data_IF_836489553341
#
_entry.id   IF_836489553341
#
_cell.length_a   1.000
_cell.length_b   1.000
_cell.length_c   1.000
_cell.angle_alpha   90.00
_cell.angle_beta   90.00
_cell.angle_gamma   90.00
#
_symmetry.space_group_name_H-M   'P 1'
#
loop_
_entity.id
_entity.type
_entity.pdbx_description
1 polymer ?
#
# COMPACT_ATOMS: atom_id res chain seq x y z
N UNK A 1 6.89 10.30 1.29
CA UNK A 1 8.89 10.63 1.36
C UNK A 1 8.55 12.09 1.86
N UNK A 2 8.10 13.05 1.59
CA UNK A 2 8.26 14.65 2.26
C UNK A 2 7.77 14.71 3.40
N UNK A 3 6.46 14.06 3.65
CA UNK A 3 5.66 14.32 4.70
C UNK A 3 6.31 13.71 5.88
N UNK A 4 6.93 12.47 5.21
CA UNK A 4 7.79 11.50 6.81
C UNK A 4 8.90 12.07 7.43
N UNK A 5 9.44 13.02 5.98
CA UNK A 5 10.72 13.79 6.79
C UNK A 5 10.70 14.60 7.42
N UNK A 6 9.28 15.23 7.33
CA UNK A 6 8.84 16.43 8.10
C UNK A 6 8.59 16.40 9.70
N UNK A 7 8.86 14.87 9.73
CA UNK A 7 8.53 14.42 11.19
C UNK A 7 7.21 14.89 11.85
N UNK A 8 7.18 15.27 13.10
CA UNK A 8 6.26 16.01 13.74
C UNK A 8 5.57 17.27 13.40
N UNK A 9 6.39 17.76 12.27
CA UNK A 9 5.74 19.24 12.24
C UNK A 9 4.83 18.50 10.74
N UNK A 10 4.83 17.60 10.55
CA UNK A 10 3.94 17.24 9.42
C UNK A 10 2.50 17.01 9.97
N UNK A 11 1.60 17.84 9.48
CA UNK A 11 -0.19 17.56 9.63
C UNK A 11 -0.57 15.76 9.34
N UNK A 12 0.44 15.54 9.05
CA UNK A 12 0.09 13.87 8.85
C UNK A 12 0.83 13.00 9.70
N UNK A 13 1.17 13.59 10.66
CA UNK A 13 2.54 12.92 11.28
C UNK A 13 2.10 11.64 12.03
N UNK A 14 0.91 11.90 13.15
CA UNK A 14 0.07 10.41 13.59
C UNK A 14 -0.35 9.25 12.30
N UNK A 15 -0.45 10.08 11.80
CA UNK A 15 -1.36 9.29 10.26
C UNK A 15 -0.14 8.06 9.75
N UNK A 16 1.00 8.91 9.56
CA UNK A 16 1.92 7.91 8.62
C UNK A 16 3.06 7.65 9.69
N UNK A 17 2.99 7.39 11.30
CA UNK A 17 3.26 6.28 11.75
C UNK A 17 1.85 5.18 11.60
N UNK A 18 0.96 5.02 11.20
CA UNK A 18 -0.01 3.84 11.46
C UNK A 18 0.78 2.86 10.18
N UNK A 19 1.23 3.87 9.20
CA UNK A 19 1.42 3.07 8.17
C UNK A 19 3.29 2.19 8.58
N UNK A 20 3.31 0.88 7.59
CA UNK A 20 4.29 0.20 7.73
C UNK A 20 4.97 0.58 7.62
N UNK A 21 6.64 -0.06 8.28
CA UNK A 21 7.81 0.79 8.18
C UNK A 21 8.43 -0.58 6.75
N UNK A 22 8.09 -1.62 6.25
CA UNK A 22 8.08 -2.28 5.59
C UNK A 22 6.40 -3.10 5.03
N UNK A 23 6.79 -2.92 3.67
CA UNK A 23 5.65 -3.91 3.02
C UNK A 23 5.94 -5.04 2.22
N UNK A 24 5.42 -5.88 2.14
CA UNK A 24 5.26 -7.61 1.67
C UNK A 24 4.84 -6.91 0.49
N UNK A 25 5.48 -6.69 -0.66
CA UNK A 25 5.00 -6.96 -1.93
C UNK A 25 5.98 -7.30 -2.82
N UNK A 26 5.71 -8.63 -3.99
CA UNK A 26 6.72 -9.23 -4.31
C UNK A 26 8.17 -8.59 -5.28
N UNK A 27 7.74 -7.19 -6.05
CA UNK A 27 8.50 -6.65 -6.83
C UNK A 27 9.80 -6.15 -5.66
N UNK A 28 9.54 -5.65 -4.31
CA UNK A 28 10.59 -5.05 -3.78
C UNK A 28 10.86 -5.59 -2.82
N UNK A 29 10.54 -7.22 -3.07
CA UNK A 29 11.60 -8.21 -2.32
C UNK A 29 13.31 -8.44 -2.67
N UNK A 30 13.55 -8.92 -1.36
CA UNK A 30 15.26 -9.30 -1.95
C UNK A 30 15.60 -9.86 -2.53
N UNK A 31 16.72 -10.29 -3.38
CA UNK A 31 17.20 -10.36 -4.71
C UNK A 31 16.58 -11.71 -4.48
N UNK A 32 17.63 -12.40 -3.31
CA UNK A 32 17.14 -13.95 -3.12
C UNK A 32 15.71 -14.30 -2.75
N UNK A 33 14.89 -13.74 -2.28
CA UNK A 33 13.46 -13.80 -1.96
C UNK A 33 12.59 -13.74 -3.39
N UNK A 34 13.13 -12.81 -4.54
CA UNK A 34 12.47 -13.17 -5.67
C UNK A 34 12.46 -13.85 -6.56
N UNK A 35 13.26 -15.10 -6.35
CA UNK A 35 13.70 -16.40 -6.97
C UNK A 35 12.74 -17.22 -6.41
N UNK A 36 11.96 -16.72 -5.81
CA UNK A 36 10.56 -17.74 -5.77
C UNK A 36 9.42 -17.68 -6.40
N UNK A 37 9.58 -16.40 -7.47
CA UNK A 37 8.31 -16.09 -8.55
C UNK A 37 8.96 -17.11 -9.41
N UNK A 38 9.51 -17.67 -9.77
CA UNK A 38 10.46 -18.01 -11.18
C UNK A 38 9.15 -18.66 -11.14
N UNK A 39 9.17 -18.98 -12.80
CA UNK A 39 7.94 -19.80 -13.57
C UNK A 39 6.93 -19.74 -12.80
N UNK A 40 6.49 -18.55 -11.95
CA UNK A 40 5.01 -17.87 -11.75
C UNK A 40 4.82 -17.32 -12.75
N UNK A 41 3.97 -16.43 -12.83
CA UNK A 41 2.49 -15.65 -13.95
C UNK A 41 3.39 -14.25 -13.04
N UNK A 42 3.94 -14.15 -12.10
CA UNK A 42 4.40 -13.14 -11.30
C UNK A 42 6.11 -12.75 -11.97
N UNK A 43 6.38 -13.26 -12.15
CA UNK A 43 8.13 -13.33 -12.80
C UNK A 43 8.45 -11.84 -13.08
N UNK A 44 7.93 -12.23 -14.56
CA UNK A 44 8.14 -10.94 -15.48
C UNK A 44 7.65 -9.32 -15.13
N UNK A 45 5.92 -9.90 -14.31
CA UNK A 45 5.64 -9.09 -13.68
C UNK A 45 6.38 -7.57 -12.50
N UNK A 46 6.95 -8.59 -12.09
CA UNK A 46 7.41 -8.10 -10.88
C UNK A 46 8.76 -7.47 -11.03
N UNK A 47 9.48 -7.94 -12.06
CA UNK A 47 10.73 -7.77 -12.34
C UNK A 47 10.87 -6.11 -13.62
N UNK A 48 9.33 -6.64 -14.11
CA UNK A 48 9.42 -5.40 -15.25
C UNK A 48 8.85 -3.65 -13.82
N UNK A 49 8.16 -4.27 -12.97
CA UNK A 49 7.93 -3.40 -12.89
C UNK A 49 9.04 -2.45 -11.32
N UNK A 50 9.63 -3.24 -10.89
CA UNK A 50 11.36 -2.96 -9.90
C UNK A 50 12.33 -2.21 -11.34
N UNK A 51 12.21 -2.27 -12.14
CA UNK A 51 13.03 -2.11 -13.13
C UNK A 51 12.35 -0.40 -13.61
N UNK A 52 10.97 -0.54 -13.79
CA UNK A 52 10.29 0.72 -14.05
C UNK A 52 10.35 1.76 -12.53
N UNK A 53 10.55 1.32 -11.58
CA UNK A 53 10.45 2.05 -10.49
C UNK A 53 12.01 2.61 -10.40
N UNK A 54 12.95 2.17 -11.33
CA UNK A 54 14.38 2.26 -10.89
C UNK A 54 14.73 3.33 -11.71
N UNK A 55 13.96 3.19 -12.77
CA UNK A 55 14.04 4.63 -14.20
C UNK A 55 13.24 6.00 -13.46
N UNK A 56 12.10 5.49 -12.69
CA UNK A 56 11.43 6.68 -12.55
C UNK A 56 11.75 7.27 -11.25
N UNK A 57 12.75 6.80 -10.53
CA UNK A 57 13.01 7.24 -9.37
C UNK A 57 14.49 8.10 -10.03
N UNK A 58 15.49 7.46 -10.80
CA UNK A 58 16.46 8.50 -11.64
C UNK A 58 16.00 9.28 -12.37
N UNK A 59 14.57 9.17 -13.07
CA UNK A 59 14.46 10.13 -13.98
C UNK A 59 13.38 11.54 -13.95
N UNK A 60 12.94 11.30 -12.37
CA UNK A 60 11.86 12.13 -11.78
C UNK A 60 12.53 12.70 -10.18
N UNK A 61 12.64 11.83 -9.32
CA UNK A 61 12.42 11.71 -8.12
C UNK A 61 14.42 12.27 -7.57
N UNK A 62 15.33 11.62 -8.44
CA UNK A 62 17.11 11.90 -7.74
C UNK A 62 17.16 13.21 -8.49
N UNK A 63 16.82 13.59 -9.58
CA UNK A 63 16.95 15.42 -10.13
C UNK A 63 16.69 16.45 -9.56
N UNK A 64 15.37 15.76 -8.30
CA UNK A 64 14.84 16.60 -7.32
C UNK A 64 15.86 17.18 -6.13
N UNK A 65 16.48 16.46 -5.70
CA UNK A 65 18.32 16.62 -4.63
C UNK A 65 17.62 16.96 -3.52
N UNK A 66 16.65 15.97 -2.98
CA UNK A 66 16.07 15.98 -1.84
C UNK A 66 16.55 15.08 -0.70
N UNK A 67 18.17 14.51 -1.34
CA UNK A 67 18.34 13.22 -0.63
C UNK A 67 17.75 11.67 -0.38
N UNK A 68 16.31 11.63 -1.01
CA UNK A 68 15.99 10.58 -0.86
C UNK A 68 16.35 9.56 -1.70
N UNK A 69 16.81 8.29 -1.18
CA UNK A 69 17.44 6.86 -1.68
C UNK A 69 16.78 6.29 -2.83
N UNK A 70 16.85 5.27 -3.57
CA UNK A 70 16.15 4.49 -4.14
C UNK A 70 15.15 3.58 -3.54
N UNK A 71 15.83 2.61 -2.27
CA UNK A 71 14.81 1.95 -1.20
C UNK A 71 14.07 3.23 -0.50
N UNK A 72 14.17 4.27 -0.20
CA UNK A 72 13.12 5.10 0.56
C UNK A 72 12.03 5.08 -0.47
N UNK A 73 12.35 5.30 -2.07
CA UNK A 73 11.00 6.00 -2.78
C UNK A 73 10.79 4.84 -3.12
N UNK A 74 10.98 3.28 -3.61
CA UNK A 74 10.40 1.99 -3.45
C UNK A 74 9.22 1.17 -2.31
N UNK A 75 10.47 2.03 -0.97
CA UNK A 75 9.26 1.98 -0.11
C UNK A 75 8.36 2.48 0.18
N UNK A 76 7.84 3.38 -0.56
CA UNK A 76 6.94 4.53 -0.45
C UNK A 76 5.88 4.23 -1.36
N UNK A 77 6.30 3.79 -2.38
CA UNK A 77 5.52 3.52 -3.79
C UNK A 77 5.13 1.84 -3.50
N UNK A 78 5.53 1.09 -2.30
CA UNK A 78 4.77 0.12 -1.88
C UNK A 78 3.72 -0.12 -0.98
N UNK A 79 4.18 1.16 -0.02
CA UNK A 79 2.59 1.70 0.52
C UNK A 79 1.81 2.33 -0.23
N UNK A 80 2.30 2.64 -1.06
CA UNK A 80 1.56 3.32 -1.79
C UNK A 80 -0.02 2.12 -2.53
N UNK A 81 1.06 1.17 -3.50
CA UNK A 81 0.45 0.48 -3.84
C UNK A 81 -0.81 -0.38 -2.75
N UNK A 82 -0.70 -0.69 -1.81
CA UNK A 82 -0.94 -1.43 -0.90
C UNK A 82 -2.01 -0.68 -0.19
N UNK A 83 -2.08 0.43 -0.12
CA UNK A 83 -2.71 1.28 1.13
C UNK A 83 -3.69 2.36 0.72
N UNK A 84 -3.19 2.80 -0.82
CA UNK A 84 -3.89 3.94 -1.48
C UNK A 84 -4.83 3.34 -1.82
N UNK A 85 -6.55 3.91 -1.07
CA UNK A 85 -7.80 3.45 -1.64
C UNK A 85 -7.89 3.81 -3.25
N UNK A 86 -7.85 3.42 -4.27
CA UNK A 86 -8.77 3.90 -5.61
C UNK A 86 -10.02 4.68 -5.96
N UNK A 87 -10.67 3.68 -5.26
CA UNK A 87 -12.17 4.31 -5.01
C UNK A 87 -12.18 5.61 -4.32
N UNK A 88 -11.36 6.23 -3.72
CA UNK A 88 -11.41 7.44 -2.73
C UNK A 88 -10.02 8.59 -3.19
N UNK A 89 -9.80 8.36 -4.97
CA UNK A 89 -8.91 9.54 -5.00
C UNK A 89 -7.49 8.83 -5.20
N UNK A 90 -6.93 7.43 -5.34
CA UNK A 90 -5.49 7.48 -5.01
C UNK A 90 -5.27 7.91 -3.80
N UNK A 91 -6.09 7.43 -2.39
CA UNK A 91 -5.79 8.78 -1.12
C UNK A 91 -5.57 7.64 0.00
N UNK A 92 -4.85 7.44 0.71
CA UNK A 92 -4.39 7.10 2.03
C UNK A 92 -5.66 7.53 3.28
N UNK A 93 -6.39 6.90 3.70
CA UNK A 93 -7.75 6.92 4.34
C UNK A 93 -7.39 6.05 5.90
N UNK A 94 -7.24 6.90 6.53
CA UNK A 94 -7.35 6.55 8.10
C UNK A 94 -8.28 5.90 7.94
N UNK A 95 -8.32 4.47 8.74
CA UNK A 95 -8.90 3.29 9.48
C UNK A 95 -9.58 2.83 7.93
N UNK A 96 -9.55 3.32 6.78
CA UNK A 96 -9.92 2.15 5.57
C UNK A 96 -8.54 1.25 5.53
N UNK A 97 -7.08 2.08 5.44
CA UNK A 97 -6.02 1.35 4.98
C UNK A 97 -5.45 0.87 6.54
N UNK A 98 -6.09 0.65 7.55
CA UNK A 98 -5.80 0.42 8.81
C UNK A 98 -6.33 -1.61 8.74
N UNK A 99 -7.59 -1.67 8.04
CA UNK A 99 -8.11 -2.98 7.90
C UNK A 99 -7.69 -3.83 7.26
N UNK A 100 -7.86 -5.05 7.68
CA UNK A 100 -7.54 -6.47 6.67
C UNK A 100 -8.33 -6.75 5.69
N UNK A 101 -7.71 -7.37 5.22
CA UNK A 101 -8.60 -8.52 3.79
C UNK A 101 -9.64 -9.30 4.76
N UNK A 102 -10.79 -9.76 4.45
CA UNK A 102 -11.26 -10.97 4.13
C UNK A 102 -12.21 -10.94 3.01
N UNK A 103 -12.45 -12.52 2.42
CA UNK A 103 -13.40 -12.71 1.69
C UNK A 103 -14.92 -12.40 1.67
N UNK A 104 -15.18 -12.53 2.90
CA UNK A 104 -16.37 -12.36 3.78
C UNK A 104 -16.09 -10.93 4.37
N UNK A 105 -16.21 -9.75 4.14
CA UNK A 105 -15.97 -8.56 5.19
C UNK A 105 -17.17 -8.49 5.91
N UNK A 106 -16.65 -7.98 7.05
CA UNK A 106 -17.49 -7.08 8.30
C UNK A 106 -17.72 -5.72 8.03
N UNK A 107 -17.46 -5.18 7.08
CA UNK A 107 -17.32 -3.29 6.82
C UNK A 107 -17.19 -3.12 5.54
N UNK A 108 -18.27 -2.36 5.03
CA UNK A 108 -18.04 -1.76 3.71
C UNK A 108 -17.96 -0.04 3.67
N UNK A 109 -16.46 0.52 3.25
CA UNK A 109 -16.37 1.87 3.29
C UNK A 109 -16.70 2.58 1.67
N UNK A 110 -17.29 3.81 2.07
CA UNK A 110 -18.37 4.39 0.69
C UNK A 110 -18.05 5.64 1.52
N UNK A 111 -17.40 6.62 -0.43
CA UNK A 111 -17.67 7.94 -0.09
C UNK A 111 -18.79 9.06 0.10
N UNK A 112 -19.14 9.40 0.97
CA UNK A 112 -20.60 10.41 1.28
C UNK A 112 -19.81 12.13 1.14
N UNK A 113 -19.75 12.48 0.11
CA UNK A 113 -19.02 14.03 0.05
C UNK A 113 -17.68 13.85 -0.08
N UNK A 114 -17.37 14.67 1.72
CA UNK A 114 -15.95 14.78 1.70
C UNK A 114 -15.41 13.64 2.37
N UNK A 115 -16.55 12.83 3.31
CA UNK A 115 -16.25 11.43 3.91
C UNK A 115 -16.04 10.67 3.41
N UNK A 116 -15.00 9.75 3.93
CA UNK A 116 -15.63 8.31 3.76
C UNK A 116 -16.05 7.62 5.41
N UNK A 117 -17.41 6.47 4.63
CA UNK A 117 -17.73 6.44 6.20
C UNK A 117 -18.27 4.86 5.70
N UNK A 118 -17.29 3.91 7.02
CA UNK A 118 -17.45 2.96 7.14
C UNK A 118 -19.00 2.07 7.87
N UNK A 119 -19.39 1.23 7.06
CA UNK A 119 -21.01 0.18 7.89
C UNK A 119 -20.54 -0.61 7.84
N UNK A 120 -21.05 -1.30 8.94
CA UNK A 120 -21.06 -2.63 9.29
C UNK A 120 -22.10 -3.40 8.48
N UNK A 121 -21.66 -4.40 7.83
CA UNK A 121 -22.80 -4.99 6.77
C UNK A 121 -23.13 -6.65 7.36
N UNK A 122 -22.29 -6.57 8.85
CA UNK A 122 -23.36 -7.92 9.11
C UNK A 122 -22.80 -7.75 11.08
N UNK A 123 -23.63 -8.38 12.02
CA UNK A 123 -23.08 -8.61 13.11
C UNK A 123 -21.61 -8.61 13.68
N UNK A 124 -21.11 -7.97 14.14
CA UNK A 124 -19.49 -8.35 14.80
C UNK A 124 -19.43 -8.59 15.93
N UNK A 125 -18.41 -8.91 16.57
CA UNK A 125 -18.44 -10.08 18.25
C UNK A 125 -17.34 -8.73 18.85
N UNK A 126 -17.79 -8.38 19.98
CA UNK A 126 -17.03 -8.09 20.53
C UNK A 126 -15.69 -8.71 20.62
N UNK A 127 -14.27 -8.20 20.63
CA UNK A 127 -12.92 -8.85 20.46
C UNK A 127 -12.58 -9.70 19.34
N UNK A 128 -13.73 -9.54 17.89
CA UNK A 128 -13.30 -9.84 16.69
C UNK A 128 -12.32 -8.80 15.63
N UNK A 129 -11.57 -9.50 15.20
CA UNK A 129 -10.81 -8.23 14.59
C UNK A 129 -12.02 -7.74 13.07
N UNK A 130 -11.99 -6.67 12.86
CA UNK A 130 -12.98 -6.27 11.78
C UNK A 130 -12.19 -6.58 10.19
N UNK A 131 -12.62 -6.81 9.56
CA UNK A 131 -12.09 -7.09 8.25
C UNK A 131 -12.83 -6.27 7.13
N UNK A 132 -12.07 -5.79 6.09
CA UNK A 132 -12.89 -5.25 4.51
C UNK A 132 -12.75 -6.29 3.70
N UNK A 133 -12.98 -6.04 2.10
CA UNK A 133 -12.47 -6.83 1.26
C UNK A 133 -11.28 -5.67 0.15
N UNK A 134 -10.48 -6.12 -0.14
CA UNK A 134 -10.10 -5.46 -1.04
C UNK A 134 -10.15 -5.68 -2.25
N UNK A 135 -11.72 -5.79 -2.90
CA UNK A 135 -12.00 -6.57 -3.63
C UNK A 135 -12.08 -7.97 -4.31
N UNK A 136 -12.67 -8.31 -5.58
CA UNK A 136 -12.29 -9.92 -5.96
C UNK A 136 -11.03 -10.22 -5.95
N UNK A 137 -9.93 -10.42 -5.49
CA UNK A 137 -8.66 -10.79 -6.34
C UNK A 137 -8.19 -12.28 -6.04
N UNK A 138 -7.08 -12.41 -7.15
CA UNK A 138 -6.10 -13.77 -6.99
C UNK A 138 -5.48 -13.57 -6.25
N UNK A 139 -4.56 -14.87 -5.84
CA UNK A 139 -3.45 -14.44 -4.58
C UNK A 139 -2.50 -14.01 -5.23
N UNK A 140 -1.90 -13.96 -6.97
CA UNK A 140 -0.92 -13.78 -7.38
C UNK A 140 -1.25 -11.69 -7.26
N UNK A 141 -2.82 -11.59 -7.54
CA UNK A 141 -2.95 -9.71 -6.96
C UNK A 141 -2.34 -9.42 -5.50
N UNK A 142 -3.15 -10.44 -4.83
CA UNK A 142 -3.12 -10.26 -3.26
C UNK A 142 -1.18 -9.74 -2.81
N UNK A 143 -0.46 -10.62 -3.78
CA UNK A 143 1.15 -10.59 -3.18
C UNK A 143 1.55 -9.33 -4.16
N UNK A 144 1.02 -8.98 -4.97
CA UNK A 144 1.60 -7.47 -6.07
C UNK A 144 1.51 -6.45 -5.10
N UNK A 145 0.43 -5.91 -4.61
CA UNK A 145 -0.19 -4.84 -4.30
C UNK A 145 -0.48 -4.68 -2.85
#
# INVERSE_FOLDING_TARGET
MRERRLGPSSKYYDKIRTLPLSVDVCWAWKEDEQQWLEGTELELVSRRKLGRMRREYQEAVEPLGEGWTFDTYLHACATSISHANPWFGVSMVSFVDMGNHDDEPDVEFRQKGKQVVGTAVKSIRPGKEIYQSYGDLGVADLIYR
#
